data_IF_530653972338
#
_entry.id   IF_530653972338
#
_cell.length_a   1.000
_cell.length_b   1.000
_cell.length_c   1.000
_cell.angle_alpha   90.00
_cell.angle_beta   90.00
_cell.angle_gamma   90.00
#
_symmetry.space_group_name_H-M   'P 1'
#
loop_
_entity.id
_entity.type
_entity.pdbx_description
1 polymer ?
#
# COMPACT_ATOMS: atom_id res chain seq x y z
N UNK A 1 4.18 59.84 4.60
CA UNK A 1 4.26 59.04 4.34
C UNK A 1 4.45 57.56 5.25
N UNK A 2 2.89 57.23 5.55
CA UNK A 2 3.29 55.52 6.43
C UNK A 2 2.85 54.62 5.35
N UNK A 3 3.57 54.06 5.35
CA UNK A 3 3.41 52.62 4.44
C UNK A 3 2.66 51.48 5.65
N UNK A 4 1.29 51.08 5.39
CA UNK A 4 0.56 50.39 5.80
C UNK A 4 0.94 49.05 5.05
N UNK A 5 1.97 47.74 5.91
CA UNK A 5 2.17 46.56 5.42
C UNK A 5 0.97 46.03 5.91
N UNK A 6 0.43 45.26 4.84
CA UNK A 6 -0.52 44.36 4.71
C UNK A 6 0.31 42.61 4.95
N UNK A 7 -0.23 42.20 6.27
CA UNK A 7 0.17 40.67 6.68
C UNK A 7 -1.14 39.61 6.10
N UNK A 8 -0.73 39.11 5.08
CA UNK A 8 -1.30 38.21 4.84
C UNK A 8 -1.24 37.05 5.66
N UNK A 9 -2.39 36.75 6.57
CA UNK A 9 -2.13 35.46 7.28
C UNK A 9 -2.45 34.49 6.08
N UNK A 10 -1.56 33.27 6.04
CA UNK A 10 -2.04 32.11 5.13
C UNK A 10 -2.22 31.34 6.06
N UNK A 11 -3.82 31.36 6.47
CA UNK A 11 -4.30 30.42 7.32
C UNK A 11 -4.40 28.73 6.74
N UNK A 12 -3.28 27.84 7.15
CA UNK A 12 -3.34 26.87 6.40
C UNK A 12 -4.83 26.03 7.06
N UNK A 13 -5.60 25.77 5.98
CA UNK A 13 -6.47 24.76 6.32
C UNK A 13 -6.30 23.43 6.91
N UNK A 14 -6.29 23.01 7.92
CA UNK A 14 -5.87 21.47 8.63
C UNK A 14 -7.01 20.53 7.23
N UNK A 15 -6.29 19.89 6.63
CA UNK A 15 -7.42 18.88 5.76
C UNK A 15 -8.49 17.76 6.36
N UNK A 16 -9.66 17.95 6.03
CA UNK A 16 -10.68 17.02 7.06
C UNK A 16 -9.81 15.62 7.10
N UNK A 17 -10.29 15.02 8.75
CA UNK A 17 -9.58 14.29 8.95
C UNK A 17 -11.06 12.78 8.06
N UNK A 18 -10.04 11.90 7.59
CA UNK A 18 -10.63 11.15 6.53
C UNK A 18 -11.82 10.28 7.61
N UNK A 19 -13.08 9.94 6.92
CA UNK A 19 -14.09 9.28 7.58
C UNK A 19 -14.18 8.08 8.12
N UNK A 20 -14.81 7.37 8.99
CA UNK A 20 -14.72 5.82 9.41
C UNK A 20 -14.68 5.19 8.00
N UNK A 21 -15.72 5.43 7.45
CA UNK A 21 -16.09 4.83 5.64
C UNK A 21 -14.77 4.76 4.85
N UNK A 22 -14.17 5.37 4.73
CA UNK A 22 -12.92 5.69 3.69
C UNK A 22 -11.48 4.96 4.69
N UNK A 23 -11.87 4.99 6.12
CA UNK A 23 -10.72 4.22 6.68
C UNK A 23 -10.60 2.85 6.65
N UNK A 24 -11.95 2.43 6.86
CA UNK A 24 -12.41 0.41 6.68
C UNK A 24 -12.22 0.66 5.10
N UNK A 25 -12.47 1.09 3.98
CA UNK A 25 -12.57 0.91 3.32
C UNK A 25 -10.80 0.41 2.66
N UNK A 26 -10.27 1.65 3.07
CA UNK A 26 -8.67 1.46 3.16
C UNK A 26 -8.12 0.43 3.69
N UNK A 27 -8.27 -0.08 4.60
CA UNK A 27 -7.91 -1.05 5.40
C UNK A 27 -8.27 -2.47 4.89
N UNK A 28 -9.63 -2.61 4.34
CA UNK A 28 -10.00 -3.57 3.59
C UNK A 28 -8.91 -4.11 2.42
N UNK A 29 -8.83 -2.85 1.44
CA UNK A 29 -7.88 -3.39 0.49
C UNK A 29 -6.98 -3.87 0.58
N UNK A 30 -6.00 -3.29 1.81
CA UNK A 30 -4.90 -4.06 2.55
C UNK A 30 -5.11 -5.34 2.98
N UNK A 31 -6.17 -5.47 3.87
CA UNK A 31 -6.40 -7.35 4.17
C UNK A 31 -6.49 -7.68 2.63
N UNK A 32 -7.32 -7.53 1.93
CA UNK A 32 -7.90 -8.28 0.43
C UNK A 32 -6.24 -8.70 -0.21
N UNK A 33 -5.24 -7.88 -0.16
CA UNK A 33 -3.94 -8.19 -0.65
C UNK A 33 -3.47 -8.81 0.01
N UNK A 34 -2.79 -8.77 0.88
CA UNK A 34 -2.27 -9.80 2.43
C UNK A 34 -2.84 -11.01 2.75
N UNK A 35 -3.89 -10.99 3.28
CA UNK A 35 -4.70 -12.26 2.96
C UNK A 35 -4.90 -12.91 2.55
N UNK A 36 -5.26 -12.51 1.41
CA UNK A 36 -5.56 -13.14 -0.08
C UNK A 36 -4.13 -13.87 -0.33
N UNK A 37 -2.74 -13.10 -0.73
CA UNK A 37 -1.96 -13.79 -0.68
C UNK A 37 -1.58 -15.06 0.37
N UNK A 38 -1.93 -15.01 1.81
CA UNK A 38 -2.01 -15.93 2.94
C UNK A 38 -2.47 -17.43 2.63
N UNK A 39 -4.09 -16.85 2.17
CA UNK A 39 -4.85 -17.83 1.88
C UNK A 39 -4.77 -18.50 0.72
N UNK A 40 -4.10 -18.05 -0.36
CA UNK A 40 -3.79 -18.47 -1.84
C UNK A 40 -4.82 -17.94 -2.04
N UNK A 41 -5.67 -17.10 -2.41
CA UNK A 41 -7.00 -16.80 -2.82
C UNK A 41 -6.43 -15.05 -4.03
N UNK A 42 -6.20 -15.90 -5.17
CA UNK A 42 -5.63 -14.79 -6.48
C UNK A 42 -6.93 -14.31 -6.60
N UNK A 43 -8.18 -14.40 -6.62
CA UNK A 43 -9.41 -13.17 -6.69
C UNK A 43 -9.46 -12.05 -5.77
N UNK A 44 -9.62 -12.46 -4.71
CA UNK A 44 -9.07 -11.29 -3.49
C UNK A 44 -7.99 -10.84 -3.73
N UNK A 45 -6.60 -11.36 -3.78
CA UNK A 45 -5.84 -10.09 -4.39
C UNK A 45 -5.86 -9.41 -5.63
N UNK A 46 -6.93 -10.23 -6.50
CA UNK A 46 -6.68 -9.08 -7.81
C UNK A 46 -7.43 -7.99 -7.85
N UNK A 47 -8.73 -8.06 -6.98
CA UNK A 47 -9.73 -7.25 -6.67
C UNK A 47 -8.71 -5.76 -5.80
N UNK A 48 -7.92 -6.04 -4.69
CA UNK A 48 -7.13 -4.86 -4.01
C UNK A 48 -6.30 -4.41 -5.21
N UNK A 49 -5.97 -4.46 -6.45
CA UNK A 49 -4.94 -4.36 -7.63
C UNK A 49 -4.68 -3.49 -8.67
N UNK A 50 -4.83 -2.40 -9.05
CA UNK A 50 -4.86 -1.61 -10.24
C UNK A 50 -4.46 -2.12 -11.48
N UNK A 51 -5.16 -2.49 -12.61
CA UNK A 51 -4.47 -3.07 -13.95
C UNK A 51 -3.53 -2.93 -13.80
N UNK A 52 -3.00 -1.63 -13.98
CA UNK A 52 -1.62 -0.72 -14.26
C UNK A 52 -0.90 -0.78 -12.80
N UNK A 53 -0.61 -2.02 -12.16
CA UNK A 53 0.00 -1.74 -10.72
C UNK A 53 1.27 -1.35 -11.08
N UNK A 54 2.26 -0.93 -10.44
CA UNK A 54 3.64 -0.62 -10.37
C UNK A 54 4.11 -1.33 -8.87
N UNK A 55 4.39 -2.36 -9.13
CA UNK A 55 5.09 -3.23 -7.69
C UNK A 55 6.36 -3.30 -8.10
N UNK A 56 7.13 -2.74 -7.11
CA UNK A 56 8.64 -3.09 -7.28
C UNK A 56 9.21 -3.54 -5.59
N UNK A 57 10.44 -4.62 -5.71
CA UNK A 57 11.21 -5.04 -4.28
C UNK A 57 12.77 -4.06 -4.30
N UNK A 58 13.08 -3.92 -3.04
CA UNK A 58 14.47 -3.51 -2.74
C UNK A 58 15.20 -4.75 -2.68
N UNK A 59 15.85 -5.13 -3.35
CA UNK A 59 16.22 -6.61 -2.83
C UNK A 59 17.81 -6.36 -3.69
N UNK A 60 18.99 -7.54 -2.44
CA UNK A 60 20.06 -7.35 -2.78
C UNK A 60 20.76 -7.33 -1.40
N UNK A 61 22.19 -7.53 -1.09
CA UNK A 61 23.00 -7.20 -0.18
C UNK A 61 23.77 -6.19 -0.12
N UNK A 62 24.15 -5.78 -1.56
CA UNK A 62 24.97 -4.48 -1.97
C UNK A 62 24.23 -3.29 -1.99
N UNK A 63 24.58 -2.39 -2.29
CA UNK A 63 23.70 -0.85 -3.21
C UNK A 63 23.47 -1.30 -4.37
N UNK A 64 24.49 -1.53 -4.84
CA UNK A 64 24.63 -1.74 -6.35
C UNK A 64 23.51 -2.53 -7.20
N UNK A 65 23.41 -4.00 -6.29
CA UNK A 65 22.29 -5.04 -6.62
C UNK A 65 20.66 -4.35 -5.98
N UNK A 66 20.45 -3.81 -5.04
CA UNK A 66 19.45 -2.77 -4.73
C UNK A 66 18.75 -1.57 -5.80
N UNK A 67 20.60 -1.48 -6.35
CA UNK A 67 19.62 -0.51 -7.43
C UNK A 67 18.64 -1.35 -8.98
N UNK A 68 18.95 -2.31 -8.91
CA UNK A 68 18.55 -3.23 -9.91
C UNK A 68 17.08 -3.82 -9.65
N UNK A 69 16.20 -2.76 -9.09
CA UNK A 69 14.68 -3.02 -8.40
C UNK A 69 13.78 -4.31 -9.12
N UNK A 70 13.61 -5.20 -8.40
CA UNK A 70 12.80 -6.13 -8.68
C UNK A 70 11.50 -5.86 -9.24
N UNK A 71 10.98 -5.59 -10.57
CA UNK A 71 9.44 -5.71 -10.85
C UNK A 71 8.68 -6.73 -11.09
N UNK A 72 7.26 -6.58 -10.56
CA UNK A 72 6.51 -7.33 -10.61
C UNK A 72 5.02 -6.82 -11.13
N UNK A 73 4.67 -7.36 -12.13
CA UNK A 73 3.17 -7.20 -12.35
C UNK A 73 1.91 -7.75 -11.71
N UNK A 74 0.70 -7.31 -11.98
CA UNK A 74 -0.66 -7.78 -10.88
C UNK A 74 -0.67 -8.99 -11.43
N UNK A 75 -0.56 -9.11 -12.84
CA UNK A 75 -0.63 -10.95 -13.47
C UNK A 75 0.42 -12.18 -12.79
N UNK A 76 1.15 -10.97 -12.59
CA UNK A 76 2.64 -12.08 -12.33
C UNK A 76 2.02 -12.58 -10.48
N UNK A 77 2.05 -11.20 -9.82
CA UNK A 77 1.35 -11.40 -8.28
C UNK A 77 -0.23 -12.45 -8.03
N UNK A 78 -0.88 -12.18 -8.94
CA UNK A 78 -2.17 -13.16 -8.97
C UNK A 78 -1.42 -14.75 -9.83
N UNK A 79 -0.54 -14.73 -10.19
CA UNK A 79 -0.01 -16.22 -10.48
C UNK A 79 0.59 -16.86 -9.10
N UNK A 80 1.44 -16.32 -8.65
CA UNK A 80 2.06 -16.39 -7.42
C UNK A 80 1.35 -16.97 -6.18
N UNK A 81 0.12 -16.19 -6.17
CA UNK A 81 -0.77 -16.41 -5.56
C UNK A 81 -1.65 -17.30 -5.21
N UNK A 82 -1.75 -18.14 -6.87
CA UNK A 82 -2.64 -18.96 -7.25
C UNK A 82 -2.10 -20.10 -6.98
N UNK A 83 -0.23 -20.37 -7.04
CA UNK A 83 0.58 -21.17 -6.53
C UNK A 83 1.06 -21.48 -5.29
N UNK A 84 0.42 -20.14 -4.54
CA UNK A 84 0.23 -20.82 -2.57
C UNK A 84 1.99 -20.10 -2.80
N UNK A 85 2.53 -19.42 -3.05
CA UNK A 85 3.63 -18.76 -2.93
C UNK A 85 4.21 -18.43 -1.33
N UNK A 86 3.07 -18.17 -0.65
CA UNK A 86 2.47 -17.12 0.23
C UNK A 86 1.90 -17.63 1.31
N UNK A 87 1.28 -19.10 1.12
CA UNK A 87 0.22 -19.80 1.95
C UNK A 87 0.37 -19.68 3.27
N UNK A 88 0.01 -19.63 4.02
CA UNK A 88 0.32 -19.54 5.60
C UNK A 88 -1.01 -19.98 6.55
N UNK A 89 -0.48 -20.52 7.40
CA UNK A 89 -1.21 -20.89 8.36
C UNK A 89 -1.68 -20.10 9.12
N UNK A 90 -3.20 -19.73 9.47
CA UNK A 90 -3.79 -18.70 9.80
C UNK A 90 -3.31 -17.96 11.09
N UNK A 91 -2.89 -18.90 12.34
CA UNK A 91 -2.06 -18.79 13.63
C UNK A 91 -0.79 -18.37 13.27
N UNK A 92 -0.32 -17.88 12.11
CA UNK A 92 0.85 -17.77 11.92
C UNK A 92 0.88 -16.29 11.54
N UNK A 93 -0.26 -15.51 10.99
CA UNK A 93 -0.61 -14.03 10.72
C UNK A 93 -0.40 -12.94 11.62
N UNK A 94 0.76 -12.86 11.66
CA UNK A 94 0.88 -11.68 12.51
C UNK A 94 1.37 -10.39 11.26
N UNK A 95 0.40 -9.34 10.77
CA UNK A 95 0.14 -8.67 9.92
C UNK A 95 -0.50 -7.60 10.26
N UNK A 96 0.06 -6.13 9.81
CA UNK A 96 -0.99 -5.18 10.04
C UNK A 96 -0.82 -4.24 9.02
N UNK A 97 -1.93 -3.25 8.71
CA UNK A 97 -1.79 -2.54 8.15
C UNK A 97 -2.27 -0.99 8.60
N UNK A 98 -0.99 0.21 8.23
CA UNK A 98 -1.35 1.19 9.18
C UNK A 98 -1.40 2.08 8.03
N UNK A 99 -2.38 2.74 8.05
CA UNK A 99 -2.89 4.29 7.17
C UNK A 99 -1.64 5.48 7.78
N UNK A 100 -0.86 5.65 6.48
CA UNK A 100 -0.12 6.76 6.99
C UNK A 100 -0.55 7.82 6.72
N UNK A 101 -1.28 8.48 5.73
CA UNK A 101 -1.51 9.60 5.08
C UNK A 101 -2.96 9.77 4.18
N UNK A 102 -3.77 10.28 4.17
CA UNK A 102 -5.51 10.15 3.59
C UNK A 102 -5.89 11.06 2.63
N UNK A 103 -5.74 11.58 1.60
CA UNK A 103 -6.85 12.64 0.82
C UNK A 103 -7.92 12.23 0.50
N UNK A 104 -8.29 13.08 -0.33
CA UNK A 104 -9.85 13.02 -0.86
C UNK A 104 -9.82 11.60 -1.93
N UNK A 105 -8.29 11.72 -2.56
CA UNK A 105 -8.30 10.95 -3.33
C UNK A 105 -7.26 9.91 -3.32
N UNK A 106 -6.31 10.35 -2.59
CA UNK A 106 -5.24 8.98 -2.27
C UNK A 106 -4.52 8.90 -0.90
N UNK A 107 -3.92 7.51 -0.75
CA UNK A 107 -3.64 7.45 0.48
C UNK A 107 -1.98 6.22 0.34
N UNK A 108 -1.60 6.79 1.75
CA UNK A 108 -0.30 5.67 1.87
C UNK A 108 -0.61 5.09 2.95
N UNK A 109 -0.23 3.64 2.42
CA UNK A 109 -0.35 2.47 3.79
C UNK A 109 1.06 1.81 3.92
N UNK A 110 1.28 1.75 5.21
CA UNK A 110 2.56 0.56 5.47
C UNK A 110 1.83 -0.95 6.03
N UNK A 111 1.71 -1.95 5.26
CA UNK A 111 2.00 -3.33 5.62
C UNK A 111 3.03 -3.93 6.29
N UNK A 112 2.57 -4.63 7.27
CA UNK A 112 4.36 -5.18 7.58
C UNK A 112 3.58 -6.85 8.10
N UNK A 113 4.06 -8.24 7.94
CA UNK A 113 4.60 -8.63 8.40
C UNK A 113 5.20 -9.36 8.56
N UNK A 114 5.65 -10.65 9.14
CA UNK A 114 6.50 -10.99 9.98
C UNK A 114 8.09 -11.37 8.95
N UNK A 115 7.36 -11.36 7.59
CA UNK A 115 8.45 -11.83 6.40
C UNK A 115 8.90 -10.82 5.61
N UNK A 116 8.27 -9.97 5.17
CA UNK A 116 8.25 -8.07 4.46
C UNK A 116 7.91 -6.98 5.15
N UNK A 117 7.96 -5.47 4.47
CA UNK A 117 7.60 -4.95 4.47
C UNK A 117 6.87 -3.84 3.49
N UNK A 118 5.89 -3.88 3.41
CA UNK A 118 5.62 -2.78 2.38
C UNK A 118 4.63 -1.97 1.92
N UNK A 119 5.05 -1.05 1.62
CA UNK A 119 4.23 0.62 1.12
C UNK A 119 3.71 0.67 0.26
N UNK A 120 2.10 0.84 0.25
CA UNK A 120 1.33 0.91 -0.43
C UNK A 120 0.90 2.53 -0.94
N UNK A 121 1.34 3.02 -2.18
CA UNK A 121 -0.09 4.39 -2.74
C UNK A 121 -1.43 3.55 -3.38
N UNK A 122 -2.17 3.99 -2.91
CA UNK A 122 -4.12 3.43 -3.06
C UNK A 122 -4.18 4.62 -3.80
N UNK A 123 -5.25 4.52 -4.51
CA UNK A 123 -6.31 5.39 -5.74
C UNK A 123 -7.25 5.60 -4.92
N UNK A 124 -8.50 6.69 -5.17
CA UNK A 124 -9.97 6.25 -4.82
C UNK A 124 -10.65 6.19 -6.10
N UNK A 125 -10.85 5.31 -6.64
CA UNK A 125 -12.06 5.07 -8.01
C UNK A 125 -13.49 4.98 -7.49
N UNK A 126 -14.40 5.95 -7.86
CA UNK A 126 -15.48 6.26 -7.13
C UNK A 126 -15.43 5.61 -5.58
N UNK A 127 -16.54 4.70 -4.83
CA UNK A 127 -16.27 4.32 -4.14
C UNK A 127 -15.32 3.20 -3.51
N UNK A 128 -14.10 2.84 -4.88
CA UNK A 128 -13.44 1.85 -4.43
C UNK A 128 -11.86 2.07 -3.80
N UNK A 129 -10.90 2.11 -3.14
CA UNK A 129 -9.95 2.13 -2.90
C UNK A 129 -9.10 0.88 -3.63
N UNK A 130 -8.17 1.07 -4.12
CA UNK A 130 -7.21 0.08 -5.03
C UNK A 130 -5.71 0.66 -4.87
N UNK A 131 -4.52 -0.56 -5.09
CA UNK A 131 -3.40 -0.01 -4.57
C UNK A 131 -2.91 -0.08 -5.80
N UNK A 132 -2.18 0.91 -6.33
CA UNK A 132 -1.77 1.66 -7.64
C UNK A 132 -0.04 1.54 -7.76
N UNK A 133 0.37 1.23 -6.46
CA UNK A 133 1.98 1.28 -6.44
C UNK A 133 2.12 0.04 -5.00
N UNK A 134 3.65 -0.33 -5.56
CA UNK A 134 4.07 -1.32 -4.29
C UNK A 134 5.28 -1.05 -3.91
N UNK A 135 5.79 -0.67 -2.87
CA UNK A 135 7.52 -0.21 -2.54
C UNK A 135 7.61 -1.80 -1.52
N UNK A 136 8.38 -2.47 -1.75
CA UNK A 136 8.38 -3.82 -0.36
C UNK A 136 9.94 -3.74 -0.29
N UNK A 137 9.94 -4.58 0.76
CA UNK A 137 11.37 -5.12 0.91
C UNK A 137 11.74 -6.67 2.40
N UNK A 138 11.88 -7.39 1.78
CA UNK A 138 12.36 -8.51 2.71
C UNK A 138 13.03 -8.15 4.14
N UNK A 139 12.32 -8.67 5.43
CA UNK A 139 12.89 -8.28 6.62
C UNK A 139 14.12 -9.55 6.80
N UNK A 140 15.14 -8.84 7.25
CA UNK A 140 16.34 -10.06 7.49
C UNK A 140 15.90 -11.31 8.57
N UNK A 141 16.29 -12.62 7.97
CA UNK A 141 16.27 -13.95 8.53
C UNK A 141 16.52 -13.79 10.00
#
# INVERSE_FOLDING_TARGET
MSTVALLFALSAAASPAADAATIAAIEATCHDYVDGQLEADPQRVARSLHPDLAKRAVLGDTPDERLGLRRMSKEELISLTRQGVLKTPKEQWNRSCRILDVTAETAAVRLETPWFVDHFHMGRFGDRWIIVNALWHPKPR
#
